data_IF_926843594342
#
_entry.id   IF_926843594342
#
_cell.length_a   1.000
_cell.length_b   1.000
_cell.length_c   1.000
_cell.angle_alpha   90.00
_cell.angle_beta   90.00
_cell.angle_gamma   90.00
#
_symmetry.space_group_name_H-M   'P 1'
#
loop_
_entity.id
_entity.type
_entity.pdbx_description
1 polymer ?
#
# COMPACT_ATOMS: atom_id res chain seq x y z
N UNK A 1 -19.16 0.89 -1.84
CA UNK A 1 -20.24 -0.02 -1.56
C UNK A 1 -20.37 -1.00 -2.08
N UNK A 2 -19.07 -1.90 -2.02
CA UNK A 2 -19.00 -3.30 -2.36
C UNK A 2 -19.68 -3.97 -1.59
N UNK A 3 -20.19 -5.44 -2.13
CA UNK A 3 -19.89 -6.54 -1.00
C UNK A 3 -21.58 -6.92 -0.17
N UNK A 4 -23.01 -6.77 -0.87
CA UNK A 4 -23.93 -7.63 -0.55
C UNK A 4 -24.02 -8.57 -1.87
N UNK A 5 -22.93 -8.83 -2.95
CA UNK A 5 -23.19 -9.75 -3.97
C UNK A 5 -24.07 -11.35 -4.04
N UNK A 6 -23.38 -11.51 -2.52
CA UNK A 6 -24.20 -12.88 -2.04
C UNK A 6 -26.15 -12.67 -1.85
N UNK A 7 -25.94 -11.48 -0.89
CA UNK A 7 -27.62 -11.04 -0.76
C UNK A 7 -28.34 -10.60 -2.15
N UNK A 8 -27.58 -10.00 -2.89
CA UNK A 8 -27.90 -9.37 -4.23
C UNK A 8 -28.23 -10.74 -5.08
N UNK A 9 -27.80 -11.57 -5.31
CA UNK A 9 -27.97 -12.58 -5.93
C UNK A 9 -29.28 -13.64 -5.10
N UNK A 10 -28.92 -13.59 -3.86
CA UNK A 10 -30.31 -14.01 -3.03
C UNK A 10 -31.58 -13.57 -3.60
N UNK A 11 -31.21 -12.47 -3.67
CA UNK A 11 -32.18 -11.54 -3.63
C UNK A 11 -32.76 -11.68 -5.44
N UNK A 12 -32.09 -11.60 -6.01
CA UNK A 12 -32.33 -11.61 -7.43
C UNK A 12 -33.06 -13.07 -7.66
N UNK A 13 -32.19 -14.20 -7.49
CA UNK A 13 -32.63 -15.80 -7.34
C UNK A 13 -34.46 -15.64 -6.53
N UNK A 14 -34.72 -15.05 -5.55
CA UNK A 14 -35.55 -15.08 -4.94
C UNK A 14 -36.63 -13.87 -5.43
N UNK A 15 -36.29 -13.11 -6.32
CA UNK A 15 -37.52 -12.65 -6.91
C UNK A 15 -37.39 -13.13 -8.55
N UNK A 16 -36.68 -13.44 -9.50
CA UNK A 16 -36.74 -14.43 -10.72
C UNK A 16 -37.11 -15.73 -10.72
N UNK A 17 -36.73 -16.05 -9.47
CA UNK A 17 -36.97 -17.82 -8.89
C UNK A 17 -36.06 -18.85 -9.90
N UNK A 18 -35.53 -20.00 -9.47
CA UNK A 18 -34.65 -20.31 -9.79
C UNK A 18 -35.00 -21.49 -11.53
N UNK A 19 -36.02 -21.38 -11.49
CA UNK A 19 -36.73 -22.10 -12.65
C UNK A 19 -36.76 -21.02 -14.20
N UNK A 20 -36.71 -20.02 -13.85
CA UNK A 20 -36.82 -19.03 -15.10
C UNK A 20 -35.01 -17.93 -15.31
N UNK A 21 -33.98 -18.63 -14.77
CA UNK A 21 -32.74 -18.37 -15.52
C UNK A 21 -32.43 -19.44 -16.37
N UNK A 22 -31.65 -18.94 -17.64
CA UNK A 22 -30.81 -19.96 -18.51
C UNK A 22 -30.48 -20.50 -17.99
N UNK A 23 -30.67 -22.18 -18.87
CA UNK A 23 -29.67 -23.12 -17.95
C UNK A 23 -27.98 -22.80 -18.07
N UNK A 24 -27.48 -22.89 -17.48
CA UNK A 24 -26.08 -22.39 -17.30
C UNK A 24 -25.65 -20.95 -16.93
N UNK A 25 -26.67 -20.06 -16.52
CA UNK A 25 -26.25 -18.62 -15.82
C UNK A 25 -26.30 -19.04 -14.75
N UNK A 26 -26.94 -19.81 -13.77
CA UNK A 26 -27.27 -20.09 -12.70
C UNK A 26 -25.38 -20.65 -12.43
N UNK A 27 -24.75 -21.20 -13.00
CA UNK A 27 -23.20 -21.47 -12.84
C UNK A 27 -21.90 -20.64 -12.92
N UNK A 28 -22.40 -19.53 -14.29
CA UNK A 28 -21.85 -18.67 -14.32
C UNK A 28 -21.47 -17.80 -12.76
N UNK A 29 -23.12 -17.79 -12.45
CA UNK A 29 -22.69 -16.39 -11.45
C UNK A 29 -22.01 -16.78 -10.03
N UNK A 30 -22.27 -18.35 -9.79
CA UNK A 30 -21.69 -19.02 -9.15
C UNK A 30 -20.23 -18.57 -8.85
N UNK A 31 -19.80 -19.17 -10.01
CA UNK A 31 -18.39 -18.45 -10.06
C UNK A 31 -17.56 -17.18 -9.87
N UNK A 32 -18.35 -16.54 -9.74
CA UNK A 32 -17.47 -15.07 -9.62
C UNK A 32 -18.38 -14.64 -7.87
N UNK A 33 -19.31 -15.60 -7.14
CA UNK A 33 -19.40 -15.31 -5.90
C UNK A 33 -18.60 -16.37 -5.22
N UNK A 34 -18.17 -15.69 -4.16
CA UNK A 34 -16.59 -16.35 -3.32
C UNK A 34 -18.01 -17.46 -2.83
N UNK A 35 -17.21 -18.92 -2.39
CA UNK A 35 -18.12 -20.00 -2.04
C UNK A 35 -17.92 -20.38 -0.38
N UNK A 36 -18.08 -19.02 0.17
CA UNK A 36 -17.29 -19.53 1.43
C UNK A 36 -18.56 -19.62 2.93
N UNK A 37 -18.19 -20.85 3.12
CA UNK A 37 -18.71 -21.32 4.29
C UNK A 37 -17.79 -21.11 5.66
N UNK A 38 -17.94 -19.35 6.03
CA UNK A 38 -16.85 -19.13 7.44
C UNK A 38 -17.86 -19.59 7.95
N UNK A 39 -17.44 -19.97 9.15
CA UNK A 39 -17.79 -20.01 10.70
C UNK A 39 -17.22 -19.41 11.76
N UNK A 40 -16.12 -18.88 11.27
CA UNK A 40 -15.62 -17.78 12.33
C UNK A 40 -16.07 -16.32 11.81
N UNK A 41 -16.58 -15.68 12.69
CA UNK A 41 -16.56 -13.84 12.27
C UNK A 41 -15.17 -13.62 12.45
N UNK A 42 -14.00 -13.95 13.24
CA UNK A 42 -13.00 -13.48 13.02
C UNK A 42 -12.17 -13.27 11.75
N UNK A 43 -12.46 -14.30 10.99
CA UNK A 43 -12.15 -14.96 9.25
C UNK A 43 -12.81 -13.75 8.53
N UNK A 44 -13.94 -13.06 8.71
CA UNK A 44 -14.74 -12.30 7.81
C UNK A 44 -13.71 -10.90 7.89
N UNK A 45 -12.90 -10.50 8.78
CA UNK A 45 -12.07 -9.49 9.06
C UNK A 45 -10.52 -9.24 8.36
N UNK A 46 -10.34 -10.81 8.06
CA UNK A 46 -8.70 -10.94 8.19
C UNK A 46 -8.30 -12.26 6.47
N UNK A 47 -7.32 -12.20 6.39
CA UNK A 47 -6.91 -13.37 5.18
C UNK A 47 -6.42 -14.73 6.12
N UNK A 48 -7.38 -15.70 5.40
CA UNK A 48 -7.03 -17.00 6.00
C UNK A 48 -7.23 -18.00 5.53
N UNK A 49 -7.01 -18.17 4.16
CA UNK A 49 -6.80 -18.91 2.80
C UNK A 49 -7.31 -20.40 2.71
N UNK A 50 -8.73 -20.13 3.73
CA UNK A 50 -9.42 -21.58 3.72
C UNK A 50 -9.60 -21.78 4.71
N UNK A 51 -8.76 -21.91 5.80
CA UNK A 51 -8.51 -21.86 7.03
C UNK A 51 -9.54 -21.36 7.96
N UNK A 52 -10.02 -22.96 8.30
CA UNK A 52 -11.35 -22.07 9.54
C UNK A 52 -11.04 -23.17 10.88
N UNK A 53 -11.73 -22.93 11.73
CA UNK A 53 -11.66 -23.49 12.98
C UNK A 53 -12.46 -25.33 12.85
N UNK A 54 -12.00 -26.19 13.67
CA UNK A 54 -12.42 -27.56 13.00
C UNK A 54 -13.11 -27.95 14.04
N UNK A 55 -14.48 -28.39 14.42
CA UNK A 55 -14.59 -29.18 15.67
C UNK A 55 -14.40 -30.84 15.58
N UNK A 56 -14.49 -31.37 16.47
CA UNK A 56 -14.15 -32.93 16.57
C UNK A 56 -14.18 -33.29 18.02
N UNK A 57 -13.73 -34.40 18.01
CA UNK A 57 -13.12 -35.40 19.62
C UNK A 57 -12.09 -35.63 19.30
N UNK A 58 -11.54 -35.69 20.73
CA UNK A 58 -10.22 -36.65 21.17
C UNK A 58 -10.97 -37.85 21.59
N UNK A 59 -9.87 -38.86 20.68
CA UNK A 59 -10.70 -40.18 21.42
C UNK A 59 -9.17 -40.25 22.62
N UNK A 60 -9.32 -40.89 23.39
CA UNK A 60 -8.32 -41.58 24.11
C UNK A 60 -7.80 -43.13 23.32
N UNK A 61 -6.58 -43.08 23.82
CA UNK A 61 -5.89 -44.02 23.38
C UNK A 61 -6.37 -45.56 23.51
N UNK A 62 -6.46 -45.93 24.86
CA UNK A 62 -6.67 -47.33 25.45
C UNK A 62 -8.20 -47.52 25.48
N UNK A 63 -9.41 -46.35 25.50
CA UNK A 63 -10.35 -46.80 26.63
C UNK A 63 -11.45 -46.10 24.96
N UNK A 64 -11.30 -45.75 24.07
CA UNK A 64 -11.98 -44.93 22.66
C UNK A 64 -13.13 -44.04 23.48
N UNK A 65 -12.58 -43.48 24.48
CA UNK A 65 -13.90 -42.66 25.34
C UNK A 65 -13.56 -41.20 24.37
N UNK A 66 -14.86 -40.79 24.33
CA UNK A 66 -14.82 -39.42 23.04
C UNK A 66 -15.02 -38.12 23.98
N UNK A 67 -14.13 -37.04 24.00
CA UNK A 67 -14.45 -35.56 24.11
C UNK A 67 -14.88 -34.84 23.44
N UNK A 68 -15.36 -33.59 23.71
CA UNK A 68 -15.52 -32.72 22.45
C UNK A 68 -13.93 -31.67 22.59
N UNK A 69 -13.55 -31.19 21.66
CA UNK A 69 -12.33 -30.83 21.29
C UNK A 69 -12.69 -29.43 20.28
N UNK A 70 -12.02 -28.38 20.25
CA UNK A 70 -11.76 -28.07 18.58
C UNK A 70 -10.82 -27.73 18.81
N UNK A 71 -9.83 -27.10 17.10
CA UNK A 71 -8.79 -27.01 16.56
C UNK A 71 -8.68 -25.52 15.96
N UNK A 72 -7.89 -24.72 16.46
CA UNK A 72 -8.16 -23.32 16.15
C UNK A 72 -6.33 -23.11 14.79
N UNK A 73 -6.87 -22.83 13.74
CA UNK A 73 -6.14 -22.23 13.50
C UNK A 73 -4.90 -20.96 13.48
N UNK A 74 -3.28 -21.13 13.31
CA UNK A 74 -2.69 -20.26 14.03
C UNK A 74 -2.95 -19.22 12.87
N UNK A 75 -3.01 -18.03 13.59
CA UNK A 75 -3.53 -16.62 12.98
C UNK A 75 -2.18 -15.69 13.66
N UNK A 76 -1.85 -15.16 13.39
CA UNK A 76 -0.97 -13.95 13.13
C UNK A 76 -1.61 -12.16 12.57
N UNK A 77 -1.07 -11.44 13.78
CA UNK A 77 -0.97 -9.98 13.33
C UNK A 77 0.38 -9.42 12.21
N UNK A 78 -0.16 -9.05 11.59
CA UNK A 78 0.95 -8.51 10.51
C UNK A 78 1.20 -7.65 9.74
N UNK A 79 2.04 -6.47 9.57
CA UNK A 79 2.26 -5.43 8.16
C UNK A 79 2.79 -6.00 7.25
N UNK A 80 2.03 -6.27 6.20
CA UNK A 80 2.77 -6.80 4.52
C UNK A 80 2.54 -5.74 4.15
N UNK A 81 3.67 -5.13 3.06
CA UNK A 81 3.97 -4.74 2.51
C UNK A 81 3.04 -4.67 1.03
N UNK A 82 2.73 -3.87 0.33
CA UNK A 82 1.81 -3.22 -1.00
C UNK A 82 2.45 -2.72 -1.89
N UNK A 83 2.97 -2.92 -2.62
CA UNK A 83 3.73 -1.93 -3.49
C UNK A 83 2.70 -1.17 -4.56
N UNK A 84 1.73 -1.49 -5.05
CA UNK A 84 0.77 -0.71 -5.62
C UNK A 84 0.41 0.20 -4.64
N UNK A 85 0.46 0.19 -3.14
CA UNK A 85 0.03 1.66 -1.80
C UNK A 85 0.77 2.20 -1.29
N UNK A 86 2.42 1.56 -1.81
CA UNK A 86 3.36 2.06 -1.32
C UNK A 86 3.02 2.33 0.33
N UNK A 87 2.55 1.15 1.04
CA UNK A 87 2.66 1.20 2.12
C UNK A 87 1.78 -0.08 2.91
N UNK A 88 2.60 -0.31 4.14
CA UNK A 88 2.30 -1.37 4.96
C UNK A 88 0.59 -1.39 5.55
N UNK A 89 0.23 -2.70 5.02
CA UNK A 89 -1.28 -2.70 5.64
C UNK A 89 -1.36 -3.98 6.45
N UNK A 90 -2.23 -3.51 7.77
CA UNK A 90 -1.88 -4.35 9.14
C UNK A 90 -3.07 -5.58 8.88
N UNK A 91 -3.05 -6.69 8.81
CA UNK A 91 -3.86 -7.49 8.71
C UNK A 91 -3.71 -8.35 9.83
N UNK A 92 -4.96 -9.67 10.08
CA UNK A 92 -4.92 -11.03 10.81
C UNK A 92 -4.23 -12.29 10.14
N UNK A 93 -3.62 -12.42 9.84
CA UNK A 93 -2.98 -13.59 8.82
C UNK A 93 -2.95 -15.19 9.31
N UNK A 94 -3.57 -16.00 8.48
CA UNK A 94 -3.13 -17.34 9.14
C UNK A 94 -1.30 -17.69 8.37
N UNK A 95 -1.00 -18.42 9.16
CA UNK A 95 0.60 -19.03 8.94
C UNK A 95 0.67 -19.31 7.29
N UNK A 96 -0.84 -20.14 7.29
CA UNK A 96 -0.75 -20.81 5.52
C UNK A 96 -0.90 -19.92 4.25
N UNK A 97 -1.49 -19.13 4.83
CA UNK A 97 -1.89 -18.22 3.69
C UNK A 97 -0.52 -16.74 3.85
N UNK A 98 0.08 -16.77 4.51
CA UNK A 98 1.26 -16.47 5.16
C UNK A 98 2.93 -17.08 3.93
N UNK A 99 2.45 -18.28 3.98
CA UNK A 99 3.50 -18.93 2.56
C UNK A 99 2.77 -19.18 1.42
N UNK A 100 1.44 -19.01 1.43
CA UNK A 100 0.98 -18.48 -0.43
C UNK A 100 1.33 -17.40 -0.78
N UNK A 101 1.17 -16.22 0.44
CA UNK A 101 1.66 -15.06 -0.11
C UNK A 101 3.44 -15.02 -0.43
N UNK A 102 3.73 -15.53 0.25
CA UNK A 102 5.39 -15.62 0.12
C UNK A 102 5.77 -16.18 -1.35
N UNK A 103 5.06 -17.44 -1.32
CA UNK A 103 4.85 -18.29 -2.68
C UNK A 103 4.52 -17.34 -3.85
N UNK A 104 3.65 -16.45 -3.89
CA UNK A 104 2.76 -15.37 -4.98
C UNK A 104 3.97 -14.14 -4.93
N UNK A 105 4.93 -13.58 -4.48
CA UNK A 105 5.64 -12.77 -4.87
C UNK A 105 5.24 -11.27 -3.86
N UNK A 106 4.09 -11.75 -3.06
CA UNK A 106 4.02 -10.53 -2.43
C UNK A 106 2.18 -10.73 -2.12
N UNK A 107 2.04 -9.44 -1.26
CA UNK A 107 0.14 -9.31 -1.05
C UNK A 107 -0.31 -9.03 -2.00
N UNK A 108 -0.14 -8.48 -3.05
CA UNK A 108 -0.45 -7.60 -4.44
C UNK A 108 -0.70 -8.62 -5.19
N UNK A 109 0.01 -9.45 -5.48
CA UNK A 109 0.20 -10.69 -6.44
C UNK A 109 -0.18 -11.79 -6.17
N UNK A 110 -0.23 -11.92 -4.29
CA UNK A 110 -1.43 -12.83 -3.95
C UNK A 110 -3.07 -12.87 -4.45
N UNK A 111 -3.20 -11.61 -3.95
CA UNK A 111 -4.52 -11.06 -4.30
C UNK A 111 -5.15 -10.77 -5.75
N UNK A 112 -4.05 -11.02 -6.93
CA UNK A 112 -4.50 -10.67 -8.21
C UNK A 112 -4.14 -12.44 -8.73
N UNK A 113 -3.49 -13.15 -8.45
CA UNK A 113 -3.32 -14.50 -8.56
C UNK A 113 -4.66 -15.32 -8.03
N UNK A 114 -5.09 -15.06 -6.87
CA UNK A 114 -6.42 -15.89 -6.24
C UNK A 114 -7.59 -15.49 -6.56
N UNK A 115 -7.97 -16.49 -7.24
CA UNK A 115 -9.68 -16.52 -7.84
C UNK A 115 -10.87 -16.07 -6.87
N UNK A 116 -11.60 -15.50 -7.81
CA UNK A 116 -12.87 -14.82 -6.99
C UNK A 116 -13.58 -16.05 -5.89
N UNK A 117 -13.31 -17.07 -6.50
CA UNK A 117 -14.39 -18.25 -5.84
C UNK A 117 -13.93 -18.72 -4.78
N UNK A 118 -12.26 -18.45 -4.88
CA UNK A 118 -11.25 -18.84 -3.66
C UNK A 118 -11.57 -18.19 -2.47
N UNK A 119 -11.56 -16.74 -2.86
CA UNK A 119 -11.81 -15.32 -1.72
C UNK A 119 -12.62 -15.96 -0.66
N UNK A 120 -12.74 -16.31 0.09
CA UNK A 120 -13.59 -16.53 1.60
C UNK A 120 -13.65 -15.36 1.75
N UNK A 121 -13.45 -14.21 1.86
CA UNK A 121 -13.25 -12.96 2.84
C UNK A 121 -13.51 -11.82 1.75
N UNK A 122 -14.76 -11.04 2.75
CA UNK A 122 -15.72 -10.14 2.19
C UNK A 122 -14.17 -9.27 2.04
N UNK A 123 -13.41 -8.46 3.02
CA UNK A 123 -12.07 -7.73 2.75
C UNK A 123 -11.11 -7.72 1.87
N UNK A 124 -11.14 -9.16 1.93
CA UNK A 124 -9.92 -9.77 0.40
C UNK A 124 -10.54 -9.99 -0.71
N UNK A 125 -12.49 -9.77 -0.82
CA UNK A 125 -12.57 -8.95 -2.18
C UNK A 125 -12.43 -7.54 -2.89
N UNK A 126 -12.49 -6.75 -1.73
CA UNK A 126 -12.66 -5.25 -1.60
C UNK A 126 -11.11 -4.77 -1.69
N UNK A 127 -9.58 -5.48 -1.24
CA UNK A 127 -8.97 -5.42 -1.44
C UNK A 127 -8.21 -5.72 -2.99
N UNK A 128 -8.63 -6.50 -3.32
CA UNK A 128 -8.36 -7.01 -4.61
C UNK A 128 -9.01 -6.19 -5.74
N UNK A 129 -10.70 -5.57 -5.79
CA UNK A 129 -10.76 -4.90 -6.76
C UNK A 129 -10.16 -3.69 -6.40
N UNK A 130 -9.60 -3.63 -5.94
CA UNK A 130 -9.15 -1.97 -5.49
C UNK A 130 -7.92 -1.71 -6.12
N UNK A 131 -6.74 -3.14 -6.00
CA UNK A 131 -6.10 -3.37 -7.00
C UNK A 131 -5.69 -3.59 -7.82
N UNK A 132 -6.79 -4.38 -8.31
CA UNK A 132 -6.93 -4.04 -9.64
C UNK A 132 -7.10 -3.11 -10.49
N UNK A 133 -7.70 -1.93 -10.09
CA UNK A 133 -8.47 -0.41 -10.63
C UNK A 133 -7.14 0.10 -10.20
N UNK A 134 -6.37 0.07 -9.45
CA UNK A 134 -4.99 0.73 -9.38
C UNK A 134 -4.03 0.31 -10.44
N UNK A 135 -4.27 -0.94 -10.70
CA UNK A 135 -3.14 -1.63 -11.97
C UNK A 135 -3.60 -1.29 -13.07
N UNK A 136 -5.08 -1.30 -13.06
CA UNK A 136 -5.74 -0.58 -14.30
C UNK A 136 -4.99 0.54 -14.72
N UNK A 137 -5.77 1.42 -14.01
CA UNK A 137 -5.10 3.03 -13.98
C UNK A 137 -3.54 3.24 -14.44
N UNK A 138 -2.83 2.43 -13.82
CA UNK A 138 -1.48 2.48 -14.01
C UNK A 138 -0.53 2.02 -14.86
N UNK A 139 -1.85 1.31 -15.65
CA UNK A 139 -1.24 0.30 -16.91
C UNK A 139 -2.06 1.42 -18.27
N UNK A 140 -3.07 2.33 -17.45
CA UNK A 140 -3.52 3.26 -18.78
C UNK A 140 -2.51 4.25 -18.53
N UNK A 141 -1.62 4.60 -17.72
CA UNK A 141 -0.78 5.66 -17.30
C UNK A 141 0.36 5.89 -18.71
N UNK A 142 0.25 6.49 -19.92
CA UNK A 142 1.61 6.78 -20.44
C UNK A 142 2.53 6.77 -20.02
N UNK A 143 3.52 5.58 -19.87
CA UNK A 143 5.02 6.11 -19.40
C UNK A 143 5.21 6.74 -20.85
N UNK A 144 5.59 8.05 -20.44
CA UNK A 144 6.24 8.81 -21.80
C UNK A 144 7.90 8.57 -21.24
N UNK A 145 8.55 8.18 -22.02
CA UNK A 145 9.75 7.79 -21.99
C UNK A 145 10.42 9.33 -22.43
N UNK A 146 11.29 10.79 -21.69
CA UNK A 146 11.44 11.54 -22.14
C UNK A 146 12.49 11.34 -22.75
N UNK A 147 12.78 12.20 -23.46
CA UNK A 147 13.70 12.34 -24.50
C UNK A 147 14.72 12.98 -23.34
N UNK A 148 16.24 12.31 -23.80
CA UNK A 148 17.57 13.26 -22.92
C UNK A 148 17.16 15.20 -22.83
N UNK A 149 16.84 15.56 -23.62
CA UNK A 149 16.59 16.93 -23.78
C UNK A 149 15.70 17.40 -23.13
N UNK A 150 14.56 16.76 -22.79
CA UNK A 150 13.27 17.30 -21.92
C UNK A 150 13.95 16.74 -20.84
N UNK A 151 14.60 15.84 -20.58
CA UNK A 151 14.69 15.58 -19.00
C UNK A 151 15.35 16.77 -17.96
N UNK A 152 16.76 16.96 -18.88
CA UNK A 152 17.79 18.42 -18.62
C UNK A 152 16.81 19.38 -18.51
N UNK A 153 15.66 20.06 -19.82
CA UNK A 153 14.40 21.16 -19.17
C UNK A 153 14.20 21.08 -17.75
N UNK A 154 13.45 19.63 -17.37
CA UNK A 154 12.41 19.53 -16.31
C UNK A 154 13.79 19.99 -14.96
N UNK A 155 15.05 19.41 -15.17
CA UNK A 155 15.65 19.39 -14.37
C UNK A 155 16.10 21.31 -13.99
N UNK A 156 16.49 21.60 -15.12
CA UNK A 156 16.59 23.09 -15.08
C UNK A 156 15.25 23.85 -14.25
N UNK A 157 14.07 23.45 -14.94
CA UNK A 157 13.09 24.27 -14.45
C UNK A 157 12.56 23.70 -13.21
N UNK A 158 12.91 22.60 -12.13
CA UNK A 158 12.95 22.28 -10.70
C UNK A 158 14.29 22.57 -10.17
N UNK A 159 15.22 23.70 -10.71
CA UNK A 159 16.43 23.68 -9.98
C UNK A 159 16.04 25.25 -9.51
N UNK A 160 15.25 25.72 -10.95
CA UNK A 160 14.93 27.81 -10.78
C UNK A 160 13.41 27.82 -9.84
N UNK A 161 12.52 26.39 -9.64
CA UNK A 161 11.70 26.56 -8.53
C UNK A 161 11.81 26.32 -7.47
N UNK A 162 13.15 25.33 -7.09
CA UNK A 162 13.93 25.58 -5.65
C UNK A 162 13.97 26.55 -5.40
N UNK A 163 15.14 27.52 -6.14
CA UNK A 163 15.68 28.46 -5.82
C UNK A 163 14.46 29.62 -5.57
N UNK A 164 13.33 30.08 -6.74
CA UNK A 164 12.26 30.45 -6.24
C UNK A 164 11.51 30.20 -4.80
N UNK A 165 11.39 28.80 -4.37
CA UNK A 165 10.93 28.63 -2.90
C UNK A 165 11.58 29.15 -1.85
N UNK A 166 12.93 28.62 -1.91
CA UNK A 166 14.01 29.47 -1.32
C UNK A 166 13.98 30.65 -0.85
N UNK A 167 13.79 31.57 -2.09
CA UNK A 167 13.96 32.94 -2.16
C UNK A 167 12.51 33.37 -1.66
N UNK A 168 11.22 32.82 -1.72
CA UNK A 168 9.73 33.28 -1.29
C UNK A 168 9.66 32.83 0.08
N UNK A 169 10.81 31.59 0.87
CA UNK A 169 10.98 31.39 2.04
C UNK A 169 11.66 32.34 2.89
N UNK A 170 12.89 33.12 2.08
CA UNK A 170 13.62 33.97 2.79
C UNK A 170 13.34 35.31 2.82
N UNK A 171 12.57 35.45 1.67
CA UNK A 171 11.02 37.10 2.00
C UNK A 171 10.43 36.95 2.58
N UNK A 172 9.45 35.82 3.13
CA UNK A 172 8.20 35.93 4.33
C UNK A 172 9.17 35.71 5.45
N UNK A 173 10.37 34.96 5.66
CA UNK A 173 11.50 35.29 6.35
C UNK A 173 11.70 36.61 7.19
N UNK A 174 11.94 37.50 6.34
CA UNK A 174 12.51 39.00 6.24
C UNK A 174 11.50 39.91 6.79
N UNK A 175 9.97 39.36 5.67
CA UNK A 175 8.63 40.20 6.35
C UNK A 175 8.19 39.73 7.89
N UNK A 176 8.56 38.53 8.39
CA UNK A 176 8.19 38.22 9.44
C UNK A 176 8.99 39.03 10.44
N UNK A 177 10.57 39.44 10.32
CA UNK A 177 11.47 39.64 11.36
C UNK A 177 11.59 41.12 10.93
N UNK A 178 10.66 41.91 10.18
CA UNK A 178 10.47 42.94 10.02
C UNK A 178 11.49 44.30 9.60
N UNK A 179 13.16 43.44 8.89
CA UNK A 179 14.06 43.96 8.40
C UNK A 179 13.48 44.87 7.28
N UNK A 180 13.80 46.25 7.29
CA UNK A 180 13.52 47.16 6.33
C UNK A 180 14.24 46.64 4.91
N UNK A 181 14.24 46.82 3.85
CA UNK A 181 14.64 46.75 2.16
C UNK A 181 15.33 47.63 2.18
N UNK A 182 16.50 48.53 2.81
CA UNK A 182 17.39 49.39 2.12
C UNK A 182 18.74 48.65 1.33
N UNK A 183 17.85 48.69 0.17
CA UNK A 183 18.96 48.60 -0.82
C UNK A 183 18.47 48.43 -2.53
N UNK A 184 17.91 49.75 -2.67
CA UNK A 184 17.20 50.28 -4.10
C UNK A 184 17.51 51.25 -4.62
N UNK A 185 18.93 51.61 -4.18
CA UNK A 185 19.63 53.15 -4.74
C UNK A 185 21.15 53.24 -4.27
N UNK A 186 21.65 52.29 -5.33
CA UNK A 186 22.90 52.61 -5.40
C UNK A 186 22.80 52.00 -7.34
N UNK A 187 22.12 52.88 -8.12
CA UNK A 187 22.90 52.60 -9.24
C UNK A 187 23.25 54.56 -9.58
N UNK A 188 24.26 54.58 -9.61
CA UNK A 188 24.67 56.06 -10.02
C UNK A 188 26.36 55.78 -9.52
N UNK A 189 27.63 55.72 -10.41
CA UNK A 189 28.99 56.25 -10.15
C UNK A 189 30.01 55.28 -10.17
N UNK A 190 30.57 55.34 -11.23
CA UNK A 190 32.23 55.39 -12.14
C UNK A 190 32.98 54.47 -11.46
N UNK A 191 33.38 53.17 -12.09
CA UNK A 191 35.05 53.46 -12.17
C UNK A 191 36.16 52.89 -11.26
N UNK A 192 36.84 52.06 -11.00
CA UNK A 192 38.07 51.32 -10.86
C UNK A 192 38.63 51.82 -9.46
N UNK A 193 39.38 51.30 -8.73
CA UNK A 193 40.46 50.98 -8.21
C UNK A 193 40.81 49.10 -7.77
N UNK A 194 41.87 48.81 -7.56
CA UNK A 194 42.50 47.87 -7.07
C UNK A 194 42.67 47.39 -5.73
N UNK A 195 43.22 46.42 -4.70
CA UNK A 195 43.91 46.29 -3.81
C UNK A 195 43.34 45.22 -3.03
N UNK A 196 44.34 44.10 -2.97
CA UNK A 196 44.60 43.53 -2.26
C UNK A 196 43.76 42.78 -0.69
N UNK A 197 43.69 41.56 -0.04
CA UNK A 197 43.70 40.65 0.51
C UNK A 197 42.95 40.96 2.60
N UNK A 198 42.50 39.63 2.40
CA UNK A 198 42.89 38.71 3.55
C UNK A 198 42.12 37.06 3.76
N UNK A 199 42.54 36.14 3.80
CA UNK A 199 42.28 35.30 4.32
C UNK A 199 41.15 34.62 5.49
N UNK A 200 40.49 33.76 5.47
CA UNK A 200 40.02 32.64 6.41
C UNK A 200 38.82 32.40 6.20
N UNK A 201 38.38 30.84 6.41
CA UNK A 201 39.25 29.89 6.82
C UNK A 201 38.33 28.78 6.74
N UNK A 202 38.68 27.25 5.92
CA UNK A 202 37.84 26.65 5.79
C UNK A 202 38.27 25.68 6.95
N UNK A 203 36.19 25.56 7.96
CA UNK A 203 36.80 24.80 9.27
C UNK A 203 35.74 23.35 8.47
N UNK A 204 37.32 22.43 8.43
CA UNK A 204 36.92 20.77 8.13
C UNK A 204 36.08 20.38 9.74
N UNK A 205 34.59 19.58 9.11
CA UNK A 205 34.60 19.00 10.56
C UNK A 205 34.74 17.58 10.55
N UNK A 206 35.90 17.10 11.70
CA UNK A 206 36.27 16.24 12.28
C UNK A 206 35.24 14.89 12.28
N UNK A 207 35.64 14.13 11.86
CA UNK A 207 35.09 12.82 11.52
C UNK A 207 35.54 12.17 13.46
N UNK A 208 34.46 11.57 13.80
CA UNK A 208 34.26 11.30 15.47
C UNK A 208 34.47 9.86 15.62
N UNK A 209 35.44 9.20 15.60
CA UNK A 209 35.71 7.93 15.79
C UNK A 209 36.18 8.28 17.29
N UNK A 210 34.82 7.18 17.80
CA UNK A 210 35.34 7.04 19.61
C UNK A 210 35.61 5.97 19.61
N UNK A 211 36.77 5.78 20.04
CA UNK A 211 37.60 4.59 20.42
C UNK A 211 37.65 3.62 21.78
N UNK A 212 36.99 2.49 22.26
CA UNK A 212 36.78 1.51 23.51
C UNK A 212 37.37 2.62 24.78
N UNK A 213 36.97 2.20 25.59
CA UNK A 213 36.85 1.73 26.64
C UNK A 213 36.69 0.51 28.25
N UNK A 214 37.34 -0.52 28.01
CA UNK A 214 36.87 -1.51 28.90
C UNK A 214 35.75 -2.79 28.72
#
# INVERSE_FOLDING_TARGET
MAFRGREMIKNIMKKVGEKNLAPGVKDSLRKYVPDSKIVMGRAKRGIFAGRHIRFGNSVSEDGGNKTRRTWKPNVQDKRLFSYILDRHIRVKVTTHALRCIDKAGGIDEYLLKTPYCKMDTETGLFWKTKIEKLYGELGNTEVLFFSPEDEAKFEQEFKEMKIAEKAARSEARRRASGWPDKLKQIEGGTDAEEGSLHEAGDHADHENEKVANF
#
